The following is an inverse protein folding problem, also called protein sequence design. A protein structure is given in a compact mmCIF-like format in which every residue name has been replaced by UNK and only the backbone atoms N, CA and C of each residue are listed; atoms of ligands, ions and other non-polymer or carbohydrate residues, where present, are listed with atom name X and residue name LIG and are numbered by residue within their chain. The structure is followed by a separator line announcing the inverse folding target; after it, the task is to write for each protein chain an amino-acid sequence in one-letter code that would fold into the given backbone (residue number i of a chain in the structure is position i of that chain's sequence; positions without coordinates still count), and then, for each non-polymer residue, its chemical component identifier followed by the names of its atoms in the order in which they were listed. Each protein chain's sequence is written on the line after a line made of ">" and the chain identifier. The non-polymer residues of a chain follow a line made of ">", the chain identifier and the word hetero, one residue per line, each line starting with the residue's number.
data_IF_560508357341
#
_entry.id   IF_560508357341
#
_cell.length_a   1.000
_cell.length_b   1.000
_cell.length_c   1.000
_cell.angle_alpha   90.00
_cell.angle_beta   90.00
_cell.angle_gamma   90.00
#
_symmetry.space_group_name_H-M   'P 1'
#
loop_
_entity.id
_entity.type
_entity.pdbx_description
1 polymer ?
#
# COMPACT_ATOMS: atom_id res chain seq x y z
N UNK A 1 2.15 43.60 29.88
CA UNK A 1 3.27 42.39 30.15
C UNK A 1 2.31 41.73 31.02
N UNK A 2 1.50 40.63 30.86
CA UNK A 2 0.22 39.91 31.65
C UNK A 2 1.39 38.55 31.31
N UNK A 3 2.32 38.11 32.17
CA UNK A 3 2.30 36.37 32.26
C UNK A 3 1.09 35.65 32.49
N UNK A 4 0.75 35.01 32.07
CA UNK A 4 -0.18 33.46 32.30
C UNK A 4 1.01 32.55 32.54
N UNK A 5 0.95 32.01 33.99
CA UNK A 5 1.44 30.98 34.85
C UNK A 5 0.50 29.48 34.59
N UNK A 6 1.14 28.56 33.66
CA UNK A 6 0.54 27.57 33.33
C UNK A 6 0.73 26.51 34.81
N UNK A 7 0.14 26.48 35.96
CA UNK A 7 0.20 25.23 36.77
C UNK A 7 0.21 24.08 36.39
N UNK A 8 1.47 23.07 36.08
CA UNK A 8 1.01 21.44 35.88
C UNK A 8 0.20 20.92 37.21
N UNK A 9 -1.06 20.64 37.46
CA UNK A 9 -1.08 20.19 38.56
C UNK A 9 -1.01 18.31 38.14
N UNK A 10 -0.40 17.69 38.87
CA UNK A 10 0.37 16.52 39.05
C UNK A 10 -0.73 15.89 40.23
N UNK A 11 -1.77 15.48 39.92
CA UNK A 11 -2.85 14.60 40.55
C UNK A 11 -1.92 13.38 40.74
N UNK A 12 -1.23 12.75 41.62
CA UNK A 12 -0.70 11.72 42.38
C UNK A 12 -2.34 11.19 42.87
N UNK A 13 -2.96 10.23 42.34
CA UNK A 13 -4.26 9.33 42.63
C UNK A 13 -3.29 8.02 43.70
N UNK A 14 -3.66 8.23 44.55
CA UNK A 14 -3.15 7.16 45.58
C UNK A 14 -4.44 6.34 45.67
N UNK A 15 -4.58 5.27 44.30
CA UNK A 15 -5.38 4.18 44.35
C UNK A 15 -5.27 3.35 45.35
N UNK A 16 -6.89 3.44 45.90
CA UNK A 16 -6.94 2.19 46.67
C UNK A 16 -6.78 1.02 46.71
N UNK A 17 -6.54 -0.07 46.81
CA UNK A 17 -6.93 -2.01 46.79
C UNK A 17 -8.11 -2.31 46.40
N UNK A 18 -8.67 -1.99 45.06
CA UNK A 18 -9.62 -2.28 44.97
C UNK A 18 -9.59 -3.05 43.36
N UNK A 19 -9.68 -4.16 42.87
CA UNK A 19 -9.79 -5.38 42.36
C UNK A 19 -10.72 -5.10 40.89
N UNK A 20 -9.81 -3.87 40.01
CA UNK A 20 -10.63 -3.28 39.07
C UNK A 20 -9.88 -3.42 37.54
N UNK A 21 -8.94 -4.28 37.83
CA UNK A 21 -7.88 -4.27 36.77
C UNK A 21 -8.41 -3.75 35.13
N UNK A 22 -8.13 -2.32 35.16
CA UNK A 22 -8.25 -1.64 34.04
C UNK A 22 -7.11 -2.25 33.08
N UNK A 23 -7.61 -2.78 31.85
CA UNK A 23 -6.79 -3.16 30.56
C UNK A 23 -6.35 -2.24 29.98
N UNK A 24 -5.18 -1.45 29.86
CA UNK A 24 -5.17 -0.64 28.74
C UNK A 24 -5.30 -1.36 27.58
N UNK A 25 -5.94 -0.49 26.95
CA UNK A 25 -6.71 -0.89 25.33
C UNK A 25 -6.78 -0.06 24.67
N UNK A 26 -6.22 0.07 23.91
CA UNK A 26 -6.13 0.65 21.99
C UNK A 26 -7.88 1.24 21.77
N UNK A 27 -7.81 2.26 22.05
CA UNK A 27 -9.45 2.86 21.37
C UNK A 27 -10.31 1.88 20.66
N UNK A 28 -9.59 1.54 19.69
CA UNK A 28 -10.35 0.78 18.57
C UNK A 28 -10.47 -0.61 19.00
N UNK A 29 -10.17 -1.11 19.93
CA UNK A 29 -10.96 -1.99 20.63
C UNK A 29 -11.89 -2.15 21.75
N UNK A 30 -12.94 -3.00 22.10
CA UNK A 30 -13.90 -2.90 23.00
C UNK A 30 -13.24 -3.42 24.17
N UNK A 31 -13.85 -3.64 25.42
CA UNK A 31 -13.20 -4.59 26.68
C UNK A 31 -13.24 -5.78 26.88
N UNK A 32 -13.59 -6.45 25.72
CA UNK A 32 -13.55 -7.91 25.05
C UNK A 32 -12.26 -8.24 23.91
N UNK A 33 -11.98 -6.90 23.39
CA UNK A 33 -10.96 -6.71 22.95
C UNK A 33 -11.54 -7.15 21.23
N UNK A 34 -12.80 -6.86 21.21
CA UNK A 34 -13.45 -6.88 19.37
C UNK A 34 -13.08 -5.16 18.90
N UNK A 35 -12.78 -5.27 17.91
CA UNK A 35 -12.69 -3.87 17.08
C UNK A 35 -14.30 -3.23 16.92
N UNK A 36 -14.52 -1.88 17.82
CA UNK A 36 -15.49 -1.17 17.97
C UNK A 36 -15.69 -0.46 16.38
N UNK A 37 -17.01 -1.19 15.93
CA UNK A 37 -17.28 -0.85 14.37
C UNK A 37 -18.00 0.70 14.55
N UNK A 38 -18.01 1.32 15.92
CA UNK A 38 -18.46 3.00 15.87
C UNK A 38 -17.17 3.82 15.15
N UNK A 39 -16.14 3.09 15.63
CA UNK A 39 -14.65 3.78 15.54
C UNK A 39 -14.16 3.97 13.29
N UNK A 40 -14.55 5.03 12.86
CA UNK A 40 -14.11 4.94 11.32
C UNK A 40 -12.71 4.95 11.50
N UNK A 41 -12.18 4.05 10.29
CA UNK A 41 -11.11 3.71 9.92
C UNK A 41 -10.39 5.26 9.99
N UNK A 42 -9.16 5.10 10.57
CA UNK A 42 -8.26 6.26 11.15
C UNK A 42 -7.57 6.58 9.82
N UNK A 43 -8.12 5.94 8.77
CA UNK A 43 -7.31 6.15 7.22
C UNK A 43 -8.52 7.31 6.35
N UNK A 44 -8.65 8.42 6.31
CA UNK A 44 -9.30 9.34 5.33
C UNK A 44 -8.52 9.87 4.39
N UNK A 45 -9.54 9.43 3.11
CA UNK A 45 -8.77 9.64 2.00
C UNK A 45 -8.84 11.18 1.47
N UNK A 46 -7.67 11.59 1.08
CA UNK A 46 -8.03 13.55 0.82
C UNK A 46 -7.60 13.77 -0.54
N UNK A 47 -8.01 14.82 -0.67
CA UNK A 47 -7.91 15.78 -2.34
C UNK A 47 -6.60 16.12 -2.00
N UNK A 48 -5.75 15.60 -3.22
CA UNK A 48 -3.86 16.32 -3.45
C UNK A 48 -4.27 17.75 -3.09
N UNK A 49 -3.55 18.73 -3.44
CA UNK A 49 -3.25 20.10 -2.79
C UNK A 49 -2.95 19.93 -4.25
N UNK A 50 -2.00 19.12 -5.26
CA UNK A 50 -1.20 20.16 -6.46
C UNK A 50 -1.63 18.08 -7.63
N UNK A 51 -1.98 18.42 -8.57
CA UNK A 51 -1.98 16.91 -9.18
C UNK A 51 -1.32 17.00 -10.57
N UNK A 52 -0.41 16.45 -10.68
CA UNK A 52 0.61 16.34 -12.60
C UNK A 52 -0.11 15.04 -12.81
N UNK A 53 -0.50 15.32 -14.43
CA UNK A 53 -0.67 13.89 -14.90
C UNK A 53 0.92 14.08 -15.91
N UNK A 54 1.44 12.77 -16.09
CA UNK A 54 2.25 12.42 -17.06
C UNK A 54 2.53 11.68 -17.93
N UNK A 55 2.12 11.65 -19.22
CA UNK A 55 1.92 10.81 -20.29
C UNK A 55 2.98 10.88 -21.04
N UNK A 56 2.88 9.64 -20.96
CA UNK A 56 4.36 8.84 -21.73
C UNK A 56 3.94 9.00 -23.13
N UNK A 57 4.86 9.35 -24.09
CA UNK A 57 5.20 9.42 -25.95
C UNK A 57 6.34 8.27 -26.02
N UNK A 58 6.34 7.53 -25.68
CA UNK A 58 7.40 6.25 -26.44
C UNK A 58 6.74 5.56 -28.11
N UNK A 59 7.79 4.66 -28.43
CA UNK A 59 7.25 3.60 -29.67
C UNK A 59 6.09 2.97 -28.95
N UNK A 60 6.12 2.34 -27.75
CA UNK A 60 5.14 1.16 -27.42
C UNK A 60 3.64 2.06 -27.32
N UNK A 61 3.53 3.22 -27.11
CA UNK A 61 2.44 3.88 -27.08
C UNK A 61 1.97 4.29 -28.16
N UNK A 62 2.53 4.01 -29.32
CA UNK A 62 1.98 5.21 -31.14
C UNK A 62 0.47 4.26 -31.31
N UNK A 63 -0.12 3.33 -30.64
CA UNK A 63 -1.15 2.48 -31.41
C UNK A 63 -2.32 3.34 -30.52
N UNK A 64 -2.18 3.59 -29.05
CA UNK A 64 -3.10 4.30 -28.65
C UNK A 64 -3.33 6.07 -28.52
N UNK A 65 -2.23 6.29 -29.54
CA UNK A 65 -2.45 7.59 -30.51
C UNK A 65 -2.85 7.53 -31.54
N UNK A 66 -2.86 7.04 -32.59
CA UNK A 66 -2.80 7.27 -33.70
C UNK A 66 -4.58 7.95 -33.79
N UNK A 67 -4.01 9.06 -35.24
CA UNK A 67 -5.39 9.81 -35.20
C UNK A 67 -6.48 9.15 -35.63
N UNK A 68 -7.64 10.01 -36.13
CA UNK A 68 -8.70 9.29 -36.50
C UNK A 68 -9.20 8.10 -36.01
N UNK A 69 -9.47 7.63 -34.85
CA UNK A 69 -10.52 6.63 -34.44
C UNK A 69 -10.39 7.37 -32.74
N UNK A 70 -11.50 7.22 -32.27
CA UNK A 70 -11.51 7.35 -30.63
C UNK A 70 -11.22 6.13 -29.92
N UNK A 71 -10.32 5.58 -29.11
CA UNK A 71 -9.62 4.60 -28.63
C UNK A 71 -10.33 4.86 -27.37
N UNK A 72 -10.34 3.24 -26.21
CA UNK A 72 -10.93 3.64 -24.97
C UNK A 72 -9.57 4.47 -24.34
N UNK A 73 -9.13 4.45 -24.53
CA UNK A 73 -7.30 4.91 -23.81
C UNK A 73 -8.03 6.70 -24.39
N UNK A 74 -8.08 6.60 -25.21
CA UNK A 74 -8.51 8.56 -25.51
C UNK A 74 -9.57 8.56 -24.64
N UNK A 75 -10.39 8.42 -24.48
CA UNK A 75 -11.71 8.65 -23.72
C UNK A 75 -11.43 8.13 -22.30
N UNK A 76 -10.46 7.42 -22.28
CA UNK A 76 -10.51 7.63 -20.38
C UNK A 76 -9.33 8.66 -20.07
N UNK A 77 -8.46 9.05 -20.78
CA UNK A 77 -7.48 9.68 -20.23
C UNK A 77 -8.15 11.25 -20.33
N UNK A 78 -9.27 11.42 -21.16
CA UNK A 78 -10.00 13.23 -21.37
C UNK A 78 -10.89 13.22 -20.28
N UNK A 79 -11.78 11.85 -20.09
CA UNK A 79 -12.80 11.62 -18.95
C UNK A 79 -11.62 12.06 -17.81
N UNK A 80 -10.74 11.50 -17.21
CA UNK A 80 -10.03 11.64 -15.91
C UNK A 80 -8.92 12.83 -15.84
N UNK A 81 -8.75 13.30 -17.11
CA UNK A 81 -7.80 14.52 -16.71
C UNK A 81 -8.81 15.75 -16.58
N UNK A 82 -10.04 15.79 -17.17
CA UNK A 82 -11.35 16.40 -17.43
C UNK A 82 -11.66 16.68 -15.85
N UNK A 83 -11.55 15.67 -15.03
CA UNK A 83 -12.81 15.57 -13.69
C UNK A 83 -11.92 16.64 -12.73
N UNK A 84 -10.62 17.00 -12.69
CA UNK A 84 -9.96 17.69 -11.79
C UNK A 84 -9.94 19.17 -12.88
N UNK A 85 -10.12 19.92 -10.86
CA UNK A 85 -10.18 21.56 -11.38
C UNK A 85 -8.55 22.11 -11.49
N UNK A 86 -7.26 21.42 -10.47
CA UNK A 86 -6.33 21.98 -10.22
C UNK A 86 -5.58 20.99 -11.03
N UNK A 87 -5.14 20.51 -12.20
CA UNK A 87 -4.32 19.45 -12.72
C UNK A 87 -3.38 20.57 -13.55
N UNK A 88 -2.26 19.59 -13.84
CA UNK A 88 -1.26 20.18 -14.66
C UNK A 88 -1.21 18.90 -16.03
N UNK A 89 -0.98 19.08 -17.32
CA UNK A 89 -0.80 17.84 -17.99
C UNK A 89 0.93 18.18 -18.20
N UNK A 90 1.73 16.75 -18.13
CA UNK A 90 3.12 16.91 -18.96
C UNK A 90 2.84 15.68 -20.04
N UNK A 91 3.60 16.22 -21.11
CA UNK A 91 4.47 15.17 -21.72
C UNK A 91 5.94 14.53 -21.13
N UNK A 92 5.70 13.15 -21.12
CA UNK A 92 7.00 12.59 -20.70
C UNK A 92 7.91 11.57 -21.62
N UNK A 93 8.68 12.35 -21.92
CA UNK A 93 9.58 11.74 -23.20
C UNK A 93 10.26 10.47 -22.49
N UNK A 94 10.85 9.63 -22.65
CA UNK A 94 12.05 8.24 -22.38
C UNK A 94 12.82 8.65 -21.68
N UNK A 95 13.70 10.22 -22.07
CA UNK A 95 14.61 10.62 -21.33
C UNK A 95 14.05 11.08 -19.73
N UNK A 96 13.23 10.65 -19.52
CA UNK A 96 12.29 11.67 -18.35
C UNK A 96 12.45 13.05 -18.67
N UNK A 97 12.67 13.98 -19.54
CA UNK A 97 11.99 15.34 -20.09
C UNK A 97 10.55 15.37 -20.02
N UNK A 98 10.60 16.38 -18.87
CA UNK A 98 9.19 16.65 -18.76
C UNK A 98 8.60 17.99 -19.89
N UNK A 99 7.67 18.07 -20.58
CA UNK A 99 7.16 19.09 -21.25
C UNK A 99 5.56 19.19 -20.74
N UNK A 100 5.40 20.72 -20.06
CA UNK A 100 4.27 20.96 -19.73
C UNK A 100 3.26 21.54 -21.01
N UNK A 101 2.27 21.18 -21.00
CA UNK A 101 0.84 21.38 -21.95
C UNK A 101 0.49 22.85 -21.54
N UNK A 102 0.25 23.73 -22.16
CA UNK A 102 -0.20 24.93 -22.22
C UNK A 102 -1.39 24.66 -21.38
N UNK A 103 -2.31 23.95 -22.28
CA UNK A 103 -3.65 24.13 -21.58
C UNK A 103 -4.18 22.50 -21.54
N UNK A 104 -5.66 21.78 -21.38
CA UNK A 104 -6.08 20.72 -21.70
C UNK A 104 -6.66 21.13 -22.24
N UNK A 105 -7.43 21.93 -23.33
CA UNK A 105 -7.52 21.78 -24.68
C UNK A 105 -6.55 21.31 -25.74
N UNK A 106 -5.52 22.18 -25.78
CA UNK A 106 -4.39 21.60 -26.20
C UNK A 106 -3.68 20.31 -26.44
N UNK A 107 -3.73 20.09 -24.82
CA UNK A 107 -2.98 18.39 -24.69
C UNK A 107 -4.10 17.10 -25.56
N UNK A 108 -5.87 17.68 -25.67
CA UNK A 108 -6.64 16.89 -26.28
C UNK A 108 -6.56 16.66 -27.80
N UNK A 109 -6.47 18.30 -28.07
CA UNK A 109 -5.88 18.20 -29.46
C UNK A 109 -4.97 17.51 -30.60
N UNK A 110 -3.97 17.78 -29.40
CA UNK A 110 -3.06 17.27 -29.84
C UNK A 110 -2.85 15.59 -29.54
N UNK A 111 -3.72 14.74 -28.73
CA UNK A 111 -3.93 13.49 -28.51
C UNK A 111 -4.82 13.19 -29.97
N UNK A 112 -5.58 13.61 -30.26
CA UNK A 112 -6.67 13.51 -31.09
C UNK A 112 -6.11 13.41 -32.59
N UNK A 113 -4.99 14.33 -32.64
CA UNK A 113 -4.54 14.85 -33.79
C UNK A 113 -3.32 13.85 -34.37
N UNK A 114 -2.50 12.79 -33.07
CA UNK A 114 -1.69 11.89 -33.10
C UNK A 114 -0.19 12.48 -33.08
N UNK A 115 -0.22 13.62 -32.59
CA UNK A 115 1.32 14.45 -32.68
C UNK A 115 2.22 13.68 -32.24
N UNK A 116 1.50 13.00 -31.15
CA UNK A 116 2.70 12.26 -30.13
C UNK A 116 3.38 11.12 -29.85
N UNK A 117 2.86 10.60 -31.33
CA UNK A 117 3.96 9.68 -32.58
C UNK A 117 5.12 9.82 -32.28
N UNK A 118 5.67 8.38 -31.46
CA UNK A 118 7.33 8.44 -31.51
C UNK A 118 7.98 7.37 -31.67
N UNK A 119 9.17 7.32 -32.14
CA UNK A 119 9.93 6.10 -32.17
C UNK A 119 11.00 5.46 -31.27
N UNK A 120 10.82 6.41 -29.92
CA UNK A 120 11.60 6.20 -29.22
C UNK A 120 11.35 5.50 -27.82
N UNK A 121 12.39 4.72 -27.14
CA UNK A 121 12.26 3.63 -26.33
C UNK A 121 11.88 4.08 -24.59
N UNK A 122 11.80 3.18 -24.00
CA UNK A 122 10.95 3.22 -22.94
C UNK A 122 11.88 3.08 -21.54
N UNK A 123 12.24 3.77 -20.60
CA UNK A 123 13.16 3.90 -19.61
C UNK A 123 12.34 4.50 -18.49
N UNK A 124 11.33 3.35 -18.03
CA UNK A 124 10.18 3.63 -17.16
C UNK A 124 11.40 4.30 -15.89
N UNK A 125 12.27 3.78 -15.24
CA UNK A 125 13.18 4.15 -13.70
C UNK A 125 13.64 5.80 -13.90
N UNK A 126 13.90 6.11 -14.90
CA UNK A 126 14.05 7.56 -15.38
C UNK A 126 12.92 8.32 -15.79
N UNK A 127 11.86 8.05 -15.98
CA UNK A 127 10.66 8.43 -16.37
C UNK A 127 9.88 8.75 -14.88
N UNK A 128 10.42 7.58 -13.55
CA UNK A 128 9.56 7.94 -12.43
C UNK A 128 10.65 9.07 -11.83
N UNK A 129 11.99 8.34 -11.62
CA UNK A 129 12.31 9.86 -10.86
C UNK A 129 12.91 11.12 -11.47
N UNK A 130 12.19 11.19 -12.67
CA UNK A 130 11.49 12.90 -13.09
C UNK A 130 10.47 13.15 -12.49
N UNK A 131 9.51 12.44 -12.51
CA UNK A 131 8.44 12.81 -11.98
C UNK A 131 8.38 13.16 -10.38
N UNK A 132 9.17 12.03 -9.65
CA UNK A 132 9.23 12.22 -8.16
C UNK A 132 10.36 13.49 -7.40
N UNK A 133 10.92 13.52 -8.33
CA UNK A 133 12.22 14.69 -8.07
C UNK A 133 11.55 15.84 -8.41
N UNK A 134 10.80 16.21 -8.79
CA UNK A 134 9.62 17.51 -9.13
C UNK A 134 8.58 17.05 -8.74
N UNK A 135 8.19 16.32 -7.50
CA UNK A 135 6.68 16.12 -6.69
C UNK A 135 7.32 15.85 -4.88
N UNK A 136 6.26 17.05 -4.63
CA UNK A 136 6.64 17.75 -3.28
C UNK A 136 5.18 16.99 -2.51
N UNK A 137 5.31 15.38 -2.07
CA UNK A 137 4.43 14.26 -2.10
C UNK A 137 4.09 14.57 -0.36
N UNK A 138 5.46 15.33 0.15
CA UNK A 138 5.35 15.31 1.76
C UNK A 138 3.56 16.61 2.10
N UNK A 139 3.62 17.54 0.77
CA UNK A 139 3.12 18.83 1.13
C UNK A 139 1.88 18.45 0.03
N UNK A 140 1.47 16.63 -0.01
CA UNK A 140 0.03 16.90 -0.78
C UNK A 140 -0.09 16.48 -2.06
N UNK A 141 1.46 16.58 -2.68
CA UNK A 141 1.24 16.69 -4.50
C UNK A 141 0.91 15.52 -5.03
N UNK A 142 0.40 15.07 -6.00
CA UNK A 142 0.54 13.70 -6.44
C UNK A 142 0.95 13.63 -8.07
N UNK A 143 1.65 12.77 -8.47
CA UNK A 143 1.97 12.59 -9.80
C UNK A 143 1.05 10.95 -10.24
N UNK A 144 0.61 10.97 -11.46
CA UNK A 144 0.25 9.99 -12.21
C UNK A 144 0.65 9.99 -13.50
N UNK A 145 1.90 8.84 -14.15
CA UNK A 145 2.10 8.42 -14.96
C UNK A 145 1.30 7.46 -15.58
N UNK A 146 1.00 7.99 -17.23
CA UNK A 146 0.08 7.48 -17.75
C UNK A 146 0.53 6.47 -18.99
N UNK A 147 0.86 5.03 -19.17
CA UNK A 147 2.22 4.47 -19.92
C UNK A 147 1.74 2.82 -19.97
N UNK A 148 2.28 2.27 -21.17
CA UNK A 148 1.77 0.91 -21.09
C UNK A 148 2.73 0.30 -20.27
N UNK A 149 3.84 0.82 -19.45
CA UNK A 149 4.79 0.72 -18.60
C UNK A 149 5.56 -0.86 -19.27
N UNK A 150 5.87 -0.31 -20.54
CA UNK A 150 6.79 -1.65 -21.42
C UNK A 150 8.49 -0.73 -20.95
N UNK A 151 9.38 -1.66 -20.79
CA UNK A 151 10.34 -1.23 -20.58
C UNK A 151 11.46 -1.83 -21.58
N UNK A 152 12.21 -0.96 -22.45
CA UNK A 152 12.65 -1.11 -23.64
C UNK A 152 13.92 -0.39 -23.76
N UNK A 153 14.86 -0.60 -22.82
CA UNK A 153 16.44 0.12 -23.58
C UNK A 153 16.87 -0.46 -24.65
N UNK A 154 17.55 0.59 -24.86
CA UNK A 154 19.05 0.75 -26.07
C UNK A 154 19.31 -0.51 -25.72
N UNK A 155 19.77 -1.79 -27.20
CA UNK A 155 20.71 -2.70 -27.05
C UNK A 155 21.22 -3.87 -26.10
N UNK A 156 20.61 -3.69 -24.77
CA UNK A 156 20.35 -5.11 -24.49
C UNK A 156 20.46 -6.18 -25.12
N UNK A 157 21.86 -6.86 -24.85
CA UNK A 157 21.60 -8.56 -25.73
C UNK A 157 20.84 -9.95 -24.39
N UNK A 158 21.09 -9.51 -23.41
CA UNK A 158 20.22 -10.30 -22.34
C UNK A 158 19.10 -10.04 -21.67
N UNK A 159 18.21 -10.54 -21.89
CA UNK A 159 16.38 -10.43 -21.40
C UNK A 159 16.70 -10.02 -20.04
N UNK A 160 17.07 -11.21 -19.29
CA UNK A 160 17.22 -11.95 -17.94
C UNK A 160 18.05 -11.10 -17.22
N UNK A 161 19.68 -10.33 -17.58
CA UNK A 161 20.06 -9.45 -16.79
C UNK A 161 19.41 -7.75 -16.95
N UNK A 162 18.73 -7.68 -18.15
CA UNK A 162 17.79 -6.44 -18.49
C UNK A 162 16.81 -6.47 -17.21
N UNK A 163 15.76 -7.66 -17.11
CA UNK A 163 14.61 -7.64 -16.03
C UNK A 163 15.30 -7.61 -14.64
N UNK A 164 16.68 -7.81 -14.57
CA UNK A 164 16.89 -8.43 -13.19
C UNK A 164 17.48 -6.79 -12.80
N UNK A 165 18.15 -5.80 -13.80
CA UNK A 165 18.52 -4.60 -13.27
C UNK A 165 17.52 -3.67 -13.12
N UNK A 166 16.24 -3.65 -14.39
CA UNK A 166 14.71 -2.57 -14.17
C UNK A 166 14.45 -3.08 -12.75
N UNK A 167 14.90 -3.81 -12.52
CA UNK A 167 13.90 -4.52 -10.80
C UNK A 167 14.93 -3.55 -9.74
N UNK A 168 15.55 -3.65 -10.03
CA UNK A 168 16.96 -3.32 -8.72
C UNK A 168 16.82 -1.08 -9.16
N UNK A 169 16.72 -0.88 -10.10
CA UNK A 169 16.94 0.34 -10.28
C UNK A 169 15.50 1.05 -10.27
N UNK A 170 14.16 0.57 -10.55
CA UNK A 170 13.01 1.00 -9.89
C UNK A 170 13.11 0.92 -8.45
N UNK A 171 13.28 -0.43 -7.68
CA UNK A 171 13.50 -0.27 -6.45
C UNK A 171 14.49 0.76 -5.70
N UNK A 172 15.61 1.03 -5.89
CA UNK A 172 16.49 2.36 -6.18
C UNK A 172 15.91 3.89 -6.22
N UNK A 173 15.20 3.89 -6.81
CA UNK A 173 14.35 4.92 -7.51
C UNK A 173 13.40 5.15 -6.57
N UNK A 174 12.60 4.43 -6.52
CA UNK A 174 11.59 4.48 -4.99
C UNK A 174 12.08 4.55 -3.47
N UNK A 175 13.26 3.82 -3.16
CA UNK A 175 13.53 3.94 -1.56
C UNK A 175 14.06 5.30 -1.49
N UNK A 176 14.25 5.97 -2.25
CA UNK A 176 14.57 7.56 -1.77
C UNK A 176 13.69 8.51 -1.19
N UNK A 177 12.31 7.96 -1.80
CA UNK A 177 10.69 8.55 -0.88
C UNK A 177 10.63 7.87 0.45
N UNK A 178 10.76 7.95 1.34
CA UNK A 178 10.52 7.53 2.66
C UNK A 178 8.64 8.02 2.73
N UNK A 179 8.12 6.76 2.92
CA UNK A 179 6.45 7.34 3.18
C UNK A 179 5.49 7.36 2.15
N UNK A 180 6.27 6.86 0.59
CA UNK A 180 5.49 7.23 -0.70
C UNK A 180 4.59 6.01 -0.90
N UNK A 181 3.46 6.04 -1.02
CA UNK A 181 2.23 5.33 -1.66
C UNK A 181 2.35 5.16 -2.79
N UNK A 182 2.14 3.81 -3.55
CA UNK A 182 1.99 3.79 -4.79
C UNK A 182 0.71 3.13 -5.07
N UNK A 183 0.08 3.50 -6.34
CA UNK A 183 -1.03 2.86 -6.52
C UNK A 183 -1.00 2.35 -7.84
N UNK A 184 -1.00 1.38 -8.50
CA UNK A 184 -1.65 0.85 -10.04
C UNK A 184 -2.55 1.09 -9.96
N UNK A 185 -3.09 1.25 -11.29
CA UNK A 185 -4.47 0.59 -11.99
C UNK A 185 -4.10 0.38 -13.33
N UNK A 186 -4.29 -0.75 -13.45
CA UNK A 186 -4.58 -1.91 -14.61
C UNK A 186 -6.02 -0.98 -15.64
N UNK A 187 -6.32 -0.66 -16.81
CA UNK A 187 -6.95 -0.31 -17.73
C UNK A 187 -6.67 -1.12 -19.21
N UNK A 188 -7.45 -1.37 -19.91
CA UNK A 188 -7.22 -1.72 -21.56
C UNK A 188 -8.06 -0.98 -22.84
N UNK A 189 -7.40 -0.84 -23.49
CA UNK A 189 -8.13 -0.21 -24.82
C UNK A 189 -7.47 -1.04 -26.19
N UNK A 190 -8.33 -0.61 -27.18
CA UNK A 190 -7.96 -0.62 -28.60
C UNK A 190 -6.48 -0.07 -28.78
N UNK A 191 -5.72 -0.95 -29.46
CA UNK A 191 -4.33 -0.54 -29.83
C UNK A 191 -4.57 -0.58 -31.53
N UNK A 192 -4.44 0.39 -31.89
CA UNK A 192 -3.73 0.50 -33.10
C UNK A 192 -2.65 0.26 -34.44
N UNK A 193 -2.58 -0.40 -35.23
CA UNK A 193 -2.09 -0.68 -36.25
C UNK A 193 -1.21 0.16 -37.11
N UNK A 194 -0.40 0.84 -37.49
CA UNK A 194 0.20 2.03 -38.65
C UNK A 194 -1.08 2.06 -40.05
N UNK A 195 -1.75 0.99 -40.12
CA UNK A 195 -2.94 1.29 -40.98
C UNK A 195 -4.17 2.39 -40.72
N UNK A 196 -4.31 1.83 -38.79
CA UNK A 196 -5.01 2.26 -38.41
C UNK A 196 -6.23 1.19 -38.05
N UNK A 197 -6.03 -0.23 -38.41
CA UNK A 197 -6.73 -1.47 -38.30
C UNK A 197 -6.78 -1.50 -36.37
N UNK A 198 -7.05 -2.43 -36.11
CA UNK A 198 -7.25 -2.64 -34.38
C UNK A 198 -6.56 -3.76 -34.76
N UNK A 199 -5.14 -4.17 -34.13
CA UNK A 199 -4.15 -5.26 -34.28
C UNK A 199 -4.39 -5.78 -32.99
N UNK A 200 -4.92 -4.84 -31.55
CA UNK A 200 -5.30 -5.69 -30.22
C UNK A 200 -6.55 -4.92 -30.00
N UNK A 201 -7.26 -5.81 -28.81
CA UNK A 201 -9.01 -5.04 -28.63
C UNK A 201 -8.68 -4.69 -27.20
N UNK A 202 -7.72 -5.42 -26.59
CA UNK A 202 -7.76 -5.51 -24.67
C UNK A 202 -6.16 -5.22 -24.42
N UNK A 203 -5.47 -4.67 -25.68
CA UNK A 203 -4.15 -3.71 -24.34
C UNK A 203 -4.05 -3.24 -23.34
N UNK A 204 -2.97 -3.97 -22.91
CA UNK A 204 -3.10 -2.91 -21.15
C UNK A 204 -2.47 -2.12 -21.16
N UNK A 205 -2.83 -0.92 -20.70
CA UNK A 205 -2.27 0.29 -20.43
C UNK A 205 -2.58 0.60 -18.50
N UNK A 206 -1.50 1.78 -17.79
CA UNK A 206 -1.40 1.66 -16.27
C UNK A 206 -1.68 3.07 -16.14
N UNK A 207 -2.25 3.49 -15.17
CA UNK A 207 -2.01 4.83 -14.49
C UNK A 207 -1.71 4.24 -12.74
N UNK A 208 0.02 4.91 -12.89
CA UNK A 208 0.98 4.94 -11.46
C UNK A 208 1.11 5.96 -11.06
N UNK A 209 0.19 5.82 -9.56
CA UNK A 209 -0.07 7.20 -8.84
C UNK A 209 1.20 7.24 -8.05
N UNK A 210 1.48 8.19 -7.75
CA UNK A 210 2.61 8.64 -6.59
C UNK A 210 2.02 9.82 -5.59
N UNK A 211 2.60 9.53 -4.44
CA UNK A 211 2.00 10.40 -3.12
C UNK A 211 2.42 9.84 -1.76
N UNK A 212 1.28 10.42 -1.01
CA UNK A 212 1.21 10.12 0.36
C UNK A 212 -0.02 9.51 0.32
N UNK A 213 -0.33 8.30 0.85
CA UNK A 213 -1.32 7.21 1.03
C UNK A 213 -2.91 7.77 0.88
N UNK A 214 -3.18 8.75 1.88
CA UNK A 214 -4.26 9.50 1.63
C UNK A 214 -5.30 10.04 0.17
N UNK A 215 -3.51 11.08 -0.01
CA UNK A 215 -3.91 11.67 -1.74
C UNK A 215 -3.67 10.30 -2.65
N UNK A 216 -3.26 9.47 -2.58
CA UNK A 216 -2.86 7.84 -3.36
C UNK A 216 -3.95 7.46 -3.62
N UNK A 217 -4.91 7.58 -2.41
CA UNK A 217 -5.90 6.59 -1.78
C UNK A 217 -7.40 7.33 -2.51
N UNK A 218 -7.62 8.71 -2.57
CA UNK A 218 -8.50 9.81 -3.15
C UNK A 218 -7.96 9.66 -4.93
N UNK A 219 -7.06 9.84 -5.16
CA UNK A 219 -6.91 9.64 -6.48
C UNK A 219 -7.50 8.02 -7.27
N UNK A 220 -6.88 7.04 -6.46
CA UNK A 220 -7.18 5.24 -6.96
C UNK A 220 -8.80 5.43 -7.04
N UNK A 221 -9.60 5.88 -6.32
CA UNK A 221 -10.92 5.66 -5.93
C UNK A 221 -11.57 6.72 -6.97
N UNK A 222 -11.09 7.99 -7.41
CA UNK A 222 -11.27 8.74 -8.37
C UNK A 222 -11.63 8.12 -9.63
N UNK A 223 -9.63 7.94 -10.39
CA UNK A 223 -9.46 7.38 -11.61
C UNK A 223 -10.33 5.64 -11.96
N UNK A 224 -10.38 5.20 -10.78
CA UNK A 224 -11.01 3.80 -10.98
C UNK A 224 -12.22 3.48 -11.25
N UNK A 225 -13.10 4.66 -10.65
CA UNK A 225 -14.63 4.81 -10.87
C UNK A 225 -15.05 5.28 -12.09
N UNK A 226 -13.93 6.31 -12.47
CA UNK A 226 -14.33 6.58 -14.29
C UNK A 226 -13.92 5.37 -14.94
N UNK A 227 -12.80 4.90 -14.97
CA UNK A 227 -12.44 3.50 -15.79
C UNK A 227 -13.48 2.35 -15.61
N UNK A 228 -14.40 2.03 -14.43
CA UNK A 228 -15.33 1.53 -14.36
C UNK A 228 -16.49 1.74 -15.09
N UNK A 229 -16.87 2.97 -15.00
CA UNK A 229 -17.77 3.59 -15.39
C UNK A 229 -17.66 3.27 -17.50
N UNK A 230 -16.04 3.84 -17.58
CA UNK A 230 -16.20 3.71 -18.92
C UNK A 230 -15.98 2.23 -19.59
N UNK A 231 -16.05 1.07 -18.60
CA UNK A 231 -15.90 -0.32 -19.18
C UNK A 231 -14.60 -0.83 -19.59
N UNK A 232 -13.53 -0.20 -18.63
CA UNK A 232 -11.78 -0.01 -19.45
C UNK A 232 -10.99 -0.72 -17.62
N UNK A 233 -11.83 -0.49 -16.67
CA UNK A 233 -11.05 -0.81 -15.25
C UNK A 233 -10.95 -2.48 -15.55
N UNK A 234 -9.67 -3.25 -14.99
CA UNK A 234 -9.46 -4.19 -14.66
C UNK A 234 -8.76 -4.50 -13.40
N UNK A 235 -8.08 -3.85 -12.94
CA UNK A 235 -7.16 -4.42 -11.37
C UNK A 235 -6.69 -2.99 -10.80
N UNK A 236 -6.32 -2.67 -10.18
CA UNK A 236 -5.35 -2.02 -9.24
C UNK A 236 -5.01 -2.65 -7.84
N UNK A 237 -3.48 -2.37 -7.63
CA UNK A 237 -2.32 -2.96 -6.73
C UNK A 237 -2.00 -1.51 -6.25
N UNK A 238 -2.06 -1.81 -4.78
CA UNK A 238 -1.77 -0.44 -3.91
C UNK A 238 -0.70 -0.93 -3.05
N UNK A 239 0.44 0.00 -2.86
CA UNK A 239 1.47 0.05 -2.10
C UNK A 239 1.95 1.37 -1.14
N UNK A 240 2.35 0.81 -0.04
CA UNK A 240 2.76 1.96 0.69
C UNK A 240 2.07 2.40 1.79
N UNK A 241 0.61 1.74 2.11
CA UNK A 241 -0.04 2.10 2.99
C UNK A 241 -0.11 1.45 4.57
N UNK A 242 0.80 0.95 4.82
CA UNK A 242 0.70 -0.08 5.96
C UNK A 242 2.29 0.11 6.35
N UNK A 243 3.21 1.31 6.41
CA UNK A 243 4.13 1.35 7.07
C UNK A 243 4.89 1.30 9.00
N UNK A 244 3.61 1.51 9.02
CA UNK A 244 3.00 1.20 10.88
C UNK A 244 3.46 -0.25 11.32
N UNK A 245 3.50 -0.26 12.46
CA UNK A 245 3.37 -1.67 13.27
C UNK A 245 1.53 -1.48 13.41
N UNK A 246 0.77 -2.41 13.19
CA UNK A 246 -0.76 -2.57 13.67
C UNK A 246 -0.97 -2.00 14.93
N UNK A 247 -2.46 -1.23 15.09
CA UNK A 247 -2.91 -0.84 16.41
C UNK A 247 -3.41 -2.63 17.11
N UNK A 248 -2.44 -2.57 18.19
CA UNK A 248 -2.98 -3.66 18.80
C UNK A 248 -3.94 -4.02 20.00
N UNK A 249 -4.51 -5.09 20.78
CA UNK A 249 -4.58 -5.45 21.95
C UNK A 249 -4.70 -6.61 22.26
N UNK A 250 -4.76 -6.64 23.89
CA UNK A 250 -4.34 -8.05 24.38
C UNK A 250 -5.63 -8.45 25.35
N UNK A 251 -6.70 -9.31 24.89
CA UNK A 251 -7.12 -9.92 25.77
C UNK A 251 -6.87 -11.40 26.70
N UNK A 252 -6.54 -10.64 28.14
CA UNK A 252 -5.98 -11.10 28.82
C UNK A 252 -6.85 -12.23 29.64
N UNK A 253 -6.31 -13.38 30.10
CA UNK A 253 -7.66 -14.28 30.90
C UNK A 253 -8.42 -13.78 32.27
N UNK A 254 -9.43 -13.94 32.74
CA UNK A 254 -10.57 -13.36 33.93
C UNK A 254 -9.38 -13.59 35.24
N UNK A 255 -9.38 -12.71 35.92
CA UNK A 255 -8.26 -12.37 37.19
C UNK A 255 -6.96 -12.13 36.71
N UNK A 256 -6.78 -11.92 35.95
CA UNK A 256 -5.38 -10.91 35.77
C UNK A 256 -4.97 -9.74 36.15
N UNK A 257 -4.02 -9.49 37.25
CA UNK A 257 -3.34 -8.46 37.73
C UNK A 257 -2.59 -8.04 36.50
N UNK A 258 -3.12 -6.65 36.65
CA UNK A 258 -2.09 -5.66 35.70
C UNK A 258 -1.09 -5.04 36.77
N UNK A 259 0.22 -5.20 36.19
CA UNK A 259 1.96 -5.44 36.65
C UNK A 259 2.31 -3.82 36.73
N UNK A 260 2.05 -3.29 35.20
CA UNK A 260 2.47 -1.94 34.87
C UNK A 260 1.75 -1.34 33.53
N UNK A 261 1.49 0.06 32.99
CA UNK A 261 1.40 0.44 32.51
C UNK A 261 2.14 1.41 31.33
N UNK A 262 3.39 1.29 31.56
CA UNK A 262 4.31 1.59 30.93
C UNK A 262 4.46 2.06 29.05
N UNK A 263 3.84 2.89 28.35
CA UNK A 263 3.97 3.42 26.79
C UNK A 263 4.30 2.19 26.12
N UNK A 264 5.39 1.03 26.37
CA UNK A 264 5.96 0.48 25.68
C UNK A 264 6.36 -0.99 26.63
N UNK A 265 5.52 -1.08 27.70
CA UNK A 265 5.75 -2.10 28.52
C UNK A 265 4.29 -2.64 29.06
N UNK A 266 3.33 -3.59 28.78
CA UNK A 266 2.34 -3.97 29.42
C UNK A 266 2.44 -5.38 30.43
N UNK A 267 2.25 -5.36 31.51
CA UNK A 267 2.76 -6.46 32.17
C UNK A 267 1.04 -7.02 32.92
N UNK A 268 1.33 -7.99 33.25
CA UNK A 268 0.40 -9.18 33.37
C UNK A 268 0.45 -9.78 34.87
N UNK A 269 0.34 -10.09 35.85
CA UNK A 269 0.14 -11.65 36.68
C UNK A 269 -0.82 -12.38 36.50
N UNK A 270 -0.74 -13.46 36.06
CA UNK A 270 -2.17 -14.65 35.62
C UNK A 270 -1.67 -15.90 36.53
N UNK A 271 -3.07 -16.24 36.73
CA UNK A 271 -3.10 -17.50 37.74
C UNK A 271 -3.09 -18.28 36.81
N UNK A 272 -2.45 -19.40 36.42
CA UNK A 272 -2.53 -20.72 35.48
C UNK A 272 -1.48 -21.82 36.20
N UNK A 273 -2.33 -22.89 35.18
CA UNK A 273 -1.48 -24.15 35.79
C UNK A 273 0.21 -24.34 34.86
N UNK A 274 -0.48 -24.96 33.28
CA UNK A 274 0.72 -25.24 32.71
C UNK A 274 0.46 -24.21 31.50
N UNK A 275 -0.56 -23.76 31.11
CA UNK A 275 -0.35 -23.08 30.22
C UNK A 275 -1.34 -21.68 29.85
N UNK A 276 -1.01 -20.13 29.70
CA UNK A 276 -1.58 -19.32 29.14
C UNK A 276 -1.87 -18.99 28.17
N UNK A 277 -3.30 -18.84 28.05
CA UNK A 277 -3.46 -18.24 26.87
C UNK A 277 -4.05 -16.77 26.53
N UNK A 278 -3.39 -15.89 25.72
CA UNK A 278 -3.53 -14.14 26.09
C UNK A 278 -3.67 -14.22 24.40
N UNK A 279 -4.69 -13.20 23.57
CA UNK A 279 -4.98 -13.00 22.74
C UNK A 279 -4.66 -12.10 21.97
N UNK A 280 -3.87 -11.85 21.24
CA UNK A 280 -3.38 -10.64 20.63
C UNK A 280 -4.41 -10.24 19.51
N UNK A 281 -4.67 -9.41 19.12
CA UNK A 281 -5.19 -8.55 18.66
C UNK A 281 -4.80 -7.58 17.79
N UNK A 282 -4.94 -7.60 15.94
CA UNK A 282 -4.29 -7.08 15.64
C UNK A 282 -5.50 -6.36 14.18
N UNK A 283 -5.27 -4.69 14.52
CA UNK A 283 -5.96 -3.74 13.35
C UNK A 283 -5.51 -3.73 12.17
N UNK A 284 -5.54 -4.68 11.11
CA UNK A 284 -5.19 -4.64 9.76
C UNK A 284 -6.16 -4.28 8.58
N UNK A 285 -6.40 -2.95 9.20
CA UNK A 285 -7.29 -2.22 8.12
C UNK A 285 -6.64 -1.78 6.84
N UNK A 286 -5.86 -0.97 7.77
CA UNK A 286 -4.43 -0.20 6.32
C UNK A 286 -3.30 -1.26 5.74
N UNK A 287 -3.61 -2.32 6.32
CA UNK A 287 -3.07 -3.83 5.28
C UNK A 287 -3.14 -4.41 4.37
N UNK A 288 -3.85 -4.38 3.11
CA UNK A 288 -4.37 -4.04 2.22
C UNK A 288 -4.27 -6.06 1.13
N UNK A 289 -2.69 -6.54 1.29
CA UNK A 289 -2.47 -7.38 0.48
C UNK A 289 -2.92 -9.08 0.83
N UNK A 290 -3.07 -9.08 2.33
CA UNK A 290 -3.31 -10.76 2.39
C UNK A 290 -3.69 -11.14 3.72
N UNK A 291 -4.92 -10.60 4.30
CA UNK A 291 -5.31 -10.10 5.56
C UNK A 291 -6.76 -11.77 5.26
N UNK A 292 -7.07 -11.79 4.66
CA UNK A 292 -8.16 -13.29 4.55
C UNK A 292 -7.43 -14.38 5.16
N UNK A 293 -5.83 -14.65 4.58
CA UNK A 293 -5.64 -16.21 4.66
C UNK A 293 -5.13 -16.19 6.19
N UNK A 294 -5.73 -16.92 6.79
CA UNK A 294 -5.27 -17.59 8.54
C UNK A 294 -3.63 -18.09 8.06
N UNK A 295 -3.06 -18.98 7.26
CA UNK A 295 -1.73 -19.31 7.02
C UNK A 295 -1.06 -18.18 6.70
N UNK A 296 -1.43 -17.52 6.27
CA UNK A 296 -0.05 -16.23 5.49
C UNK A 296 0.13 -15.97 6.45
N UNK A 297 -1.35 -15.23 7.28
CA UNK A 297 -0.95 -14.47 8.58
C UNK A 297 -0.16 -14.71 9.60
N UNK A 298 -0.16 -16.39 9.89
CA UNK A 298 0.30 -17.22 10.89
C UNK A 298 2.33 -17.20 10.42
N UNK A 299 2.62 -16.99 9.44
CA UNK A 299 3.60 -16.83 8.54
C UNK A 299 4.10 -15.77 8.90
N UNK A 300 3.58 -14.31 8.87
CA UNK A 300 4.32 -13.18 8.99
C UNK A 300 4.01 -12.70 10.67
N UNK A 301 3.38 -13.84 11.50
CA UNK A 301 3.51 -13.26 12.99
C UNK A 301 4.82 -13.47 13.83
N UNK A 302 5.76 -13.13 14.05
CA UNK A 302 6.99 -13.60 14.72
C UNK A 302 6.60 -13.23 16.43
N UNK A 303 6.77 -14.88 17.12
CA UNK A 303 6.53 -14.34 18.51
C UNK A 303 7.53 -14.75 19.08
N UNK A 304 8.21 -14.97 20.17
CA UNK A 304 8.92 -15.28 20.80
C UNK A 304 9.00 -14.81 22.52
N UNK A 305 9.13 -15.74 23.07
CA UNK A 305 9.79 -15.49 25.03
C UNK A 305 11.16 -15.40 25.27
N UNK A 306 11.69 -14.42 25.52
CA UNK A 306 13.04 -13.49 25.81
C UNK A 306 13.52 -14.49 27.16
N UNK A 307 13.11 -14.82 28.05
CA UNK A 307 13.59 -15.25 29.23
C UNK A 307 12.82 -16.94 29.78
N UNK A 308 13.13 -17.78 28.79
CA UNK A 308 12.76 -19.31 28.51
C UNK A 308 11.72 -19.92 28.65
N UNK A 309 10.44 -19.15 28.37
CA UNK A 309 9.24 -19.96 28.54
C UNK A 309 9.12 -20.19 27.13
N UNK A 310 8.14 -21.09 26.63
CA UNK A 310 7.90 -21.43 25.56
C UNK A 310 6.83 -20.24 24.50
N UNK A 311 6.78 -20.15 23.84
CA UNK A 311 5.21 -19.29 22.92
C UNK A 311 5.03 -20.22 21.70
N UNK A 312 3.57 -20.18 21.78
CA UNK A 312 3.40 -20.97 20.23
C UNK A 312 1.97 -20.31 19.78
N UNK A 313 1.79 -19.72 18.52
CA UNK A 313 0.21 -19.33 17.89
C UNK A 313 -0.39 -20.74 17.82
N UNK A 314 -1.35 -20.59 18.37
CA UNK A 314 -2.73 -21.48 18.25
C UNK A 314 -3.50 -20.97 17.20
N UNK A 315 -5.06 -21.33 17.68
CA UNK A 315 -5.63 -20.36 16.94
C UNK A 315 -5.73 -19.06 16.10
N UNK A 316 -5.76 -18.75 15.09
CA UNK A 316 -6.22 -17.53 14.24
C UNK A 316 -7.61 -17.31 14.06
N UNK A 317 -8.26 -16.55 13.71
CA UNK A 317 -9.84 -15.72 13.67
C UNK A 317 -9.39 -14.18 13.37
N UNK A 318 -9.96 -14.33 11.57
CA UNK A 318 -9.72 -13.59 10.92
C UNK A 318 -10.90 -12.72 10.80
N UNK A 319 -11.31 -11.77 10.88
CA UNK A 319 -12.40 -11.16 10.13
C UNK A 319 -12.63 -9.50 9.18
N UNK A 320 -12.87 -9.57 8.49
CA UNK A 320 -12.79 -8.62 7.40
C UNK A 320 -14.44 -8.32 6.62
N UNK A 321 -14.19 -6.42 7.05
CA UNK A 321 -15.64 -6.08 6.35
C UNK A 321 -15.35 -5.79 5.08
N UNK A 322 -15.62 -6.00 4.01
CA UNK A 322 -15.39 -5.50 2.64
C UNK A 322 -16.29 -4.47 2.18
N UNK A 323 -17.39 -3.49 3.47
CA UNK A 323 -18.15 -2.81 3.36
C UNK A 323 -17.77 -1.36 2.24
N UNK A 324 -16.39 -0.91 2.81
CA UNK A 324 -15.91 0.45 2.17
C UNK A 324 -14.96 0.12 1.48
N UNK A 325 -14.62 -1.34 0.58
CA UNK A 325 -13.78 -1.60 -0.46
C UNK A 325 -13.64 -0.52 -1.32
N UNK A 326 -15.22 0.14 -1.59
CA UNK A 326 -15.34 0.46 -2.95
C UNK A 326 -14.79 2.57 -2.32
N UNK A 327 -14.75 2.85 -1.11
CA UNK A 327 -13.95 4.15 -0.45
C UNK A 327 -12.84 4.01 -0.18
N UNK A 328 -12.51 2.68 -1.21
CA UNK A 328 -10.65 2.75 -0.55
C UNK A 328 -10.86 2.13 1.53
N UNK A 329 -11.79 1.84 1.43
CA UNK A 329 -11.51 1.72 3.31
C UNK A 329 -12.25 0.26 3.39
N UNK A 330 -11.67 -0.08 4.26
CA UNK A 330 -11.12 -1.62 4.63
C UNK A 330 -11.48 -2.40 6.33
N UNK A 331 -12.28 -2.53 7.08
CA UNK A 331 -12.11 -2.83 8.29
C UNK A 331 -12.21 -3.84 8.47
N UNK A 332 -10.72 -4.79 8.81
CA UNK A 332 -10.08 -6.57 9.24
C UNK A 332 -9.54 -6.02 10.35
N UNK A 333 -9.87 -7.21 11.55
CA UNK A 333 -9.40 -7.54 12.23
C UNK A 333 -8.78 -9.40 12.55
N UNK A 334 -7.34 -9.44 12.68
CA UNK A 334 -6.81 -10.83 13.26
C UNK A 334 -6.78 -11.08 14.70
N UNK A 335 -7.24 -12.19 15.72
CA UNK A 335 -7.23 -12.35 16.61
C UNK A 335 -6.13 -13.30 16.81
N UNK A 336 -5.12 -13.88 16.97
CA UNK A 336 -4.15 -14.58 17.60
C UNK A 336 -4.42 -15.37 19.10
N UNK A 337 -4.39 -16.86 19.23
CA UNK A 337 -4.03 -17.06 20.25
C UNK A 337 -3.00 -17.22 20.79
N UNK A 338 -2.17 -16.67 21.47
CA UNK A 338 -0.94 -17.27 22.02
C UNK A 338 -0.81 -17.51 23.31
N UNK A 339 0.10 -19.02 23.29
CA UNK A 339 -0.12 -19.96 24.18
C UNK A 339 1.27 -19.73 24.42
N UNK A 340 1.01 -19.56 25.92
CA UNK A 340 2.33 -19.27 26.78
C UNK A 340 2.77 -20.71 27.76
N UNK A 341 3.83 -21.29 27.89
CA UNK A 341 3.31 -22.42 28.45
C UNK A 341 5.89 -22.40 28.92
N UNK A 342 5.68 -23.72 29.58
CA UNK A 342 6.93 -24.14 30.15
C UNK A 342 7.49 -23.22 31.58
N UNK A 343 6.60 -21.80 31.82
CA UNK A 343 7.12 -21.24 32.76
C UNK A 343 7.83 -21.57 34.34
N UNK A 344 8.36 -22.69 34.01
CA UNK A 344 9.25 -23.45 35.14
C UNK A 344 9.81 -23.31 36.21
N UNK A 345 11.06 -22.28 35.45
CA UNK A 345 12.56 -21.77 35.76
C UNK A 345 11.83 -20.25 36.24
N UNK A 346 11.15 -19.24 35.32
CA UNK A 346 11.05 -18.32 36.13
C UNK A 346 9.24 -17.61 35.88
N UNK A 347 9.43 -17.11 37.07
CA UNK A 347 7.73 -16.56 37.42
C UNK A 347 7.46 -15.67 36.51
N UNK A 348 8.11 -15.03 35.50
CA UNK A 348 8.10 -14.38 34.57
C UNK A 348 8.63 -14.20 33.22
N UNK A 349 8.16 -14.36 32.30
CA UNK A 349 8.93 -14.02 30.77
C UNK A 349 7.79 -12.61 30.35
N UNK A 350 8.76 -12.35 29.35
CA UNK A 350 8.34 -11.29 27.94
C UNK A 350 8.15 -11.74 26.89
N UNK A 351 7.26 -11.89 26.38
CA UNK A 351 6.81 -12.27 25.09
C UNK A 351 6.80 -11.58 24.01
N UNK A 352 7.87 -11.03 23.14
CA UNK A 352 7.52 -9.98 22.17
C UNK A 352 7.40 -10.89 20.85
N UNK A 353 6.48 -9.58 19.96
CA UNK A 353 5.75 -9.94 18.96
C UNK A 353 6.02 -9.09 17.88
N UNK A 354 5.86 -9.15 16.12
CA UNK A 354 6.34 -7.96 15.53
C UNK A 354 5.65 -8.77 13.91
N UNK A 355 5.06 -8.39 13.39
CA UNK A 355 4.14 -8.72 12.32
C UNK A 355 5.30 -8.20 11.02
N UNK A 356 5.79 -9.55 10.22
CA UNK A 356 6.53 -9.29 8.99
C UNK A 356 5.94 -8.64 8.10
N UNK A 357 6.54 -7.63 6.99
CA UNK A 357 5.72 -7.68 6.17
C UNK A 357 5.33 -8.63 4.83
N UNK A 358 4.42 -8.30 4.62
CA UNK A 358 3.65 -9.69 3.66
C UNK A 358 4.62 -9.52 1.98
N UNK A 359 4.63 -10.90 1.39
CA UNK A 359 4.89 -11.35 0.38
C UNK A 359 4.00 -10.44 -0.63
N UNK A 360 4.58 -9.51 -1.66
CA UNK A 360 3.52 -9.39 -2.79
C UNK A 360 2.97 -10.93 -3.72
N UNK A 361 1.45 -11.04 -3.84
CA UNK A 361 0.66 -11.88 -4.48
C UNK A 361 0.45 -11.13 -5.47
N UNK A 362 0.61 -11.92 -6.67
CA UNK A 362 -0.19 -11.84 -7.57
C UNK A 362 -1.61 -12.53 -7.43
N UNK A 363 -2.54 -11.40 -8.38
CA UNK A 363 -3.79 -11.59 -8.43
C UNK A 363 -3.63 -12.81 -10.39
N UNK A 364 -4.58 -13.96 -10.27
CA UNK A 364 -4.64 -14.62 -11.36
C UNK A 364 -4.89 -13.30 -13.03
N UNK A 365 -5.92 -12.87 -12.70
CA UNK A 365 -5.83 -11.82 -13.71
C UNK A 365 -4.37 -11.25 -14.26
N UNK A 366 -3.83 -10.65 -13.37
CA UNK A 366 -2.75 -9.64 -13.66
C UNK A 366 -1.92 -10.78 -14.39
N UNK A 367 -1.16 -12.18 -13.60
CA UNK A 367 -0.47 -12.80 -13.65
C UNK A 367 -0.85 -13.49 -15.30
N UNK A 368 -1.55 -13.08 -15.39
CA UNK A 368 -2.05 -14.04 -17.00
C UNK A 368 -1.77 -12.34 -18.02
N UNK A 369 -1.99 -11.13 -17.36
CA UNK A 369 -1.24 -10.75 -18.61
C UNK A 369 0.11 -10.24 -18.28
N UNK A 370 1.21 -10.46 -17.28
CA UNK A 370 2.52 -10.34 -17.59
C UNK A 370 3.59 -10.97 -17.73
N UNK A 371 2.68 -12.28 -18.50
CA UNK A 371 3.02 -13.54 -18.73
C UNK A 371 3.67 -13.26 -20.56
N UNK A 372 3.67 -12.29 -20.81
CA UNK A 372 4.51 -11.82 -21.80
C UNK A 372 5.92 -11.76 -21.79
N UNK A 373 6.57 -12.67 -22.52
CA UNK A 373 8.05 -12.75 -23.05
C UNK A 373 8.43 -11.46 -23.94
N UNK A 374 7.71 -10.66 -24.51
CA UNK A 374 8.11 -10.04 -25.85
C UNK A 374 7.56 -8.51 -25.51
N UNK A 375 8.25 -7.52 -25.55
CA UNK A 375 7.55 -5.97 -25.64
C UNK A 375 6.67 -5.84 -27.08
N UNK A 376 6.65 -6.59 -27.99
CA UNK A 376 5.99 -6.46 -28.94
C UNK A 376 4.55 -7.16 -28.71
N UNK A 377 4.16 -8.21 -27.75
CA UNK A 377 3.23 -8.48 -27.67
C UNK A 377 1.89 -7.45 -26.98
N UNK A 378 1.02 -7.34 -27.57
CA UNK A 378 -0.03 -6.21 -26.93
C UNK A 378 -0.73 -6.87 -26.46
N UNK A 379 -0.84 -7.99 -26.19
CA UNK A 379 -2.33 -8.25 -25.02
C UNK A 379 -1.73 -8.64 -24.06
N UNK A 380 -0.35 -8.61 -23.88
CA UNK A 380 0.48 -8.56 -22.33
C UNK A 380 1.30 -7.26 -22.37
N UNK A 381 1.24 -7.25 -21.31
CA UNK A 381 2.87 -6.01 -20.31
C UNK A 381 3.92 -6.72 -20.00
N UNK A 382 4.82 -6.26 -21.20
CA UNK A 382 6.39 -7.01 -20.60
C UNK A 382 7.05 -6.16 -19.55
N UNK A 383 7.61 -6.83 -19.04
CA UNK A 383 8.48 -6.42 -17.36
C UNK A 383 7.74 -5.95 -16.09
N UNK A 384 6.33 -5.52 -16.65
CA UNK A 384 5.64 -5.10 -15.03
C UNK A 384 5.45 -5.88 -13.95
N UNK A 385 5.76 -7.22 -13.70
CA UNK A 385 6.14 -7.76 -12.45
C UNK A 385 7.41 -7.51 -11.79
N UNK A 386 8.43 -6.83 -12.58
CA UNK A 386 9.56 -6.51 -12.39
C UNK A 386 9.45 -4.95 -11.45
N UNK A 387 8.76 -4.56 -12.34
CA UNK A 387 8.30 -3.05 -11.63
C UNK A 387 7.61 -3.17 -10.05
N UNK A 388 6.77 -3.86 -10.45
CA UNK A 388 5.85 -3.85 -9.06
C UNK A 388 6.83 -4.49 -8.24
N UNK A 389 7.70 -5.53 -8.59
CA UNK A 389 8.26 -6.50 -7.40
C UNK A 389 9.70 -5.40 -6.85
N UNK A 390 10.51 -3.65 -7.82
CA UNK A 390 10.94 -3.44 -7.68
C UNK A 390 9.97 -2.04 -6.68
N UNK A 391 9.05 -1.77 -6.88
CA UNK A 391 8.42 -1.03 -5.93
C UNK A 391 7.97 -1.16 -4.33
N UNK A 392 7.69 -2.85 -4.36
CA UNK A 392 7.04 -3.53 -3.34
C UNK A 392 8.63 -3.58 -2.86
N UNK A 393 9.52 -4.54 -2.98
CA UNK A 393 11.34 -4.36 -2.30
C UNK A 393 11.53 -2.78 -1.74
N UNK A 394 11.02 -1.34 -2.13
CA UNK A 394 12.02 -0.40 -2.11
C UNK A 394 10.56 -0.59 -1.17
N UNK A 395 9.56 -0.16 -1.04
CA UNK A 395 8.58 0.11 0.36
C UNK A 395 8.35 -0.74 1.27
N UNK A 396 9.39 -2.23 1.18
CA UNK A 396 9.19 -3.33 2.16
C UNK A 396 10.63 -2.74 3.01
N UNK A 397 11.62 -2.09 2.66
CA UNK A 397 12.74 -1.13 3.45
C UNK A 397 12.32 -0.21 4.76
N UNK A 398 11.11 0.24 4.45
CA UNK A 398 10.80 1.35 5.36
C UNK A 398 9.23 0.70 6.51
N UNK A 399 9.39 -0.60 6.23
CA UNK A 399 8.42 -1.35 7.04
C UNK A 399 8.65 -1.48 8.65
N UNK A 400 8.41 -1.01 9.48
CA UNK A 400 8.16 -1.49 11.23
C UNK A 400 8.24 -2.28 11.62
N UNK A 401 9.20 -3.30 11.88
CA UNK A 401 9.18 -4.21 12.28
C UNK A 401 9.47 -4.39 14.04
N UNK A 402 9.72 -3.04 14.42
CA UNK A 402 10.19 -2.68 16.42
C UNK A 402 8.99 -3.75 16.75
N UNK A 403 9.86 -4.67 17.62
CA UNK A 403 9.01 -5.94 18.40
C UNK A 403 8.09 -5.05 19.27
N UNK A 404 6.42 -5.16 19.64
CA UNK A 404 5.95 -5.08 20.63
C UNK A 404 6.29 -5.92 21.88
N UNK A 405 5.90 -5.63 23.04
CA UNK A 405 6.16 -6.76 24.16
C UNK A 405 5.48 -6.75 25.34
N UNK A 406 4.56 -7.67 26.15
CA UNK A 406 4.30 -7.83 27.04
C UNK A 406 4.72 -8.76 27.83
N UNK A 407 4.71 -8.30 29.17
CA UNK A 407 5.27 -9.38 30.09
C UNK A 407 3.90 -9.95 30.87
N UNK A 408 4.23 -11.61 31.08
CA UNK A 408 3.73 -12.81 31.72
C UNK A 408 4.07 -13.13 32.65
N UNK A 409 3.26 -13.01 33.76
CA UNK A 409 4.30 -13.01 35.03
C UNK A 409 2.99 -14.48 35.96
N UNK A 410 3.64 -15.53 36.51
CA UNK A 410 3.00 -16.53 37.01
C UNK A 410 2.57 -16.12 38.03
N UNK A 411 0.98 -15.50 38.91
CA UNK A 411 0.45 -15.68 39.97
C UNK A 411 0.92 -17.10 41.22
N UNK A 412 1.10 -17.06 42.26
CA UNK A 412 0.89 -18.28 42.97
C UNK A 412 0.22 -19.18 43.15
#
# INVERSE_FOLDING_TARGET
>A
MIGISFTFGVIIGISSCGTNVNTVQDPSFDKSGYYIDSLKPTFEAKAPKALGFFVEVSGSMNGFFRSNRATQFKKDIWSIVSNFGNQEVFILSNSGTIASQNSIADFRRSMNSGTYISNQETLVPTMIKSILDNLDYNNGEVGVLISDMKYSPERQRDVQVLLTQYQTDVRNVIGKYPDIAVCIICATSDYLASNGAIAESESPYYYVIFGKDECVAYMRNRIATILEDNGSYKESIEMGFDYKSPSYSFGIPKNALQLGTEPTFIGYDVNFSDTCTVKLKLDLSDYRWTIADESVLRNLLNVKAIYGSNVSVGDIKVEVDNHYQKEFLRKATAIFDLKVYDMYAAKSDVIEWSLNHPEYQESQWFSNIISSNSERDLSGSFSMDKFIGGCFNAIQNHWDSTPNKILISKSK
#
